data_IF_911951504231
#
_entry.id   IF_911951504231
#
_cell.length_a   1.000
_cell.length_b   1.000
_cell.length_c   1.000
_cell.angle_alpha   90.00
_cell.angle_beta   90.00
_cell.angle_gamma   90.00
#
_symmetry.space_group_name_H-M   'P 1'
#
loop_
_entity.id
_entity.type
_entity.pdbx_description
1 polymer ?
#
# COMPACT_ATOMS: atom_id res chain seq x y z
N UNK A 1 25.22 1.96 16.24
CA UNK A 1 23.36 1.94 15.62
C UNK A 1 22.55 1.32 16.59
N UNK A 2 21.91 2.14 16.69
CA UNK A 2 20.47 1.30 17.36
C UNK A 2 19.87 0.92 16.20
N UNK A 3 19.38 0.10 15.57
CA UNK A 3 18.57 -0.67 14.79
C UNK A 3 17.07 -0.53 14.88
N UNK A 4 16.54 1.22 14.65
CA UNK A 4 15.44 1.09 14.73
C UNK A 4 14.31 0.05 14.12
N UNK A 5 13.45 -0.28 14.52
CA UNK A 5 12.63 -1.39 14.27
C UNK A 5 11.13 -0.82 14.05
N UNK A 6 10.25 -1.23 13.19
CA UNK A 6 8.69 -1.37 13.21
C UNK A 6 8.50 -1.41 14.49
N UNK A 7 7.23 -0.47 15.06
CA UNK A 7 6.11 -0.71 15.51
C UNK A 7 5.33 -1.61 15.33
N UNK A 8 4.51 -2.22 16.00
CA UNK A 8 3.55 -3.41 15.45
C UNK A 8 2.17 -2.45 14.91
N UNK A 9 1.70 -1.29 15.89
CA UNK A 9 0.82 -0.14 15.08
C UNK A 9 1.59 0.37 13.45
N UNK A 10 2.68 0.79 13.00
CA UNK A 10 2.96 0.85 11.68
C UNK A 10 2.98 -0.07 11.02
N UNK A 11 3.20 -1.52 11.15
CA UNK A 11 3.13 -2.57 10.51
C UNK A 11 1.26 -2.80 10.36
N UNK A 12 0.28 -3.10 11.21
CA UNK A 12 -0.69 -2.86 10.89
C UNK A 12 -1.55 -2.25 10.17
N UNK A 13 -0.57 -0.66 10.41
CA UNK A 13 -1.18 0.73 9.23
C UNK A 13 -0.97 0.12 7.81
N UNK A 14 0.62 -0.31 7.61
CA UNK A 14 1.48 -1.06 6.80
C UNK A 14 0.31 -1.81 5.66
N UNK A 15 0.05 -3.21 6.39
CA UNK A 15 -0.73 -4.33 6.10
C UNK A 15 -2.25 -3.69 5.87
N UNK A 16 -3.12 -3.05 6.44
CA UNK A 16 -4.06 -2.15 5.82
C UNK A 16 -3.92 -1.47 4.74
N UNK A 17 -3.02 -0.80 4.48
CA UNK A 17 -2.90 0.17 3.25
C UNK A 17 -2.45 -1.06 2.00
N UNK A 18 -1.98 -1.60 2.31
CA UNK A 18 -1.96 -2.81 1.20
C UNK A 18 -2.62 -3.72 1.19
N UNK A 19 -3.46 -4.50 1.85
CA UNK A 19 -5.08 -5.01 1.82
C UNK A 19 -6.07 -3.80 0.84
N UNK A 20 -6.03 -2.32 1.25
CA UNK A 20 -6.78 -1.71 0.60
C UNK A 20 -6.76 -1.69 -1.02
N UNK A 21 -5.12 -1.95 -1.23
CA UNK A 21 -4.48 -1.60 -2.71
C UNK A 21 -5.19 -2.51 -3.57
N UNK A 22 -4.59 -3.88 -2.93
CA UNK A 22 -5.16 -4.81 -3.71
C UNK A 22 -6.38 -4.93 -4.24
N UNK A 23 -7.82 -4.31 -2.98
CA UNK A 23 -9.20 -4.50 -3.58
C UNK A 23 -9.48 -3.81 -4.91
N UNK A 24 -8.10 -2.42 -4.73
CA UNK A 24 -8.84 -1.24 -5.06
C UNK A 24 -8.01 -1.39 -7.07
N UNK A 25 -7.37 -2.99 -7.31
CA UNK A 25 -6.84 -2.49 -9.14
C UNK A 25 -7.77 -3.95 -9.67
N UNK A 26 -8.10 -4.72 -9.08
CA UNK A 26 -9.08 -5.53 -9.93
C UNK A 26 -10.13 -5.28 -9.85
N UNK A 27 -11.39 -4.41 -9.19
CA UNK A 27 -12.52 -4.45 -9.05
C UNK A 27 -13.37 -3.21 -8.53
N UNK A 28 -14.03 -2.90 -9.51
CA UNK A 28 -14.73 -1.66 -9.56
C UNK A 28 -15.80 -1.08 -8.61
N UNK A 29 -16.00 -2.06 -7.80
CA UNK A 29 -16.68 -1.79 -6.72
C UNK A 29 -16.13 -2.28 -5.34
N UNK A 30 -14.98 -1.62 -4.31
CA UNK A 30 -14.34 -1.88 -3.86
C UNK A 30 -14.93 -2.68 -2.94
N UNK A 31 -14.91 -3.92 -2.19
CA UNK A 31 -15.36 -5.36 -0.99
C UNK A 31 -14.36 -4.90 -0.16
N UNK A 32 -14.74 -3.26 0.69
CA UNK A 32 -13.61 -3.12 1.59
C UNK A 32 -14.14 -3.38 3.03
N UNK A 33 -13.84 -4.91 3.53
CA UNK A 33 -13.85 -5.31 4.74
C UNK A 33 -12.77 -4.80 5.78
N UNK A 34 -12.36 -3.88 6.51
CA UNK A 34 -11.50 -3.50 7.03
C UNK A 34 -11.39 -4.96 8.13
N UNK A 35 -10.25 -4.96 8.70
CA UNK A 35 -9.75 -5.85 9.90
C UNK A 35 -9.32 -5.28 11.45
N UNK A 36 -9.92 -5.43 12.37
CA UNK A 36 -8.95 -5.83 13.47
C UNK A 36 -8.08 -6.35 13.74
N UNK A 37 -6.95 -5.77 14.53
CA UNK A 37 -5.90 -6.60 15.19
C UNK A 37 -6.03 -7.62 15.38
N UNK A 38 -7.10 -7.98 15.84
CA UNK A 38 -7.35 -9.35 16.81
C UNK A 38 -8.53 -10.47 15.84
N UNK A 39 -8.56 -9.91 14.26
CA UNK A 39 -8.91 -10.83 13.74
C UNK A 39 -8.00 -12.16 13.20
N UNK A 40 -9.38 -12.92 13.10
CA UNK A 40 -8.39 -14.34 12.11
C UNK A 40 -8.04 -13.68 10.59
N UNK A 41 -7.08 -14.33 10.32
CA UNK A 41 -6.33 -13.81 9.10
C UNK A 41 -7.06 -14.77 8.17
N UNK A 42 -7.58 -16.21 8.48
CA UNK A 42 -8.22 -17.12 7.75
C UNK A 42 -9.31 -16.60 7.40
N UNK A 43 -10.20 -16.50 7.88
CA UNK A 43 -11.86 -15.66 8.59
C UNK A 43 -12.13 -14.63 7.23
N UNK A 44 -10.84 -13.70 7.70
CA UNK A 44 -10.54 -12.66 7.22
C UNK A 44 -10.72 -12.46 5.32
N UNK A 45 -9.69 -13.26 4.86
CA UNK A 45 -9.38 -13.67 4.03
C UNK A 45 -10.75 -14.43 2.99
N UNK A 46 -11.12 -15.44 3.48
CA UNK A 46 -12.24 -16.60 3.11
C UNK A 46 -13.45 -15.30 3.18
N UNK A 47 -13.84 -14.29 3.67
CA UNK A 47 -14.96 -13.62 4.52
C UNK A 47 -15.06 -12.68 3.11
N UNK A 48 -13.57 -11.99 2.09
CA UNK A 48 -13.40 -11.48 0.84
C UNK A 48 -13.67 -12.20 -0.50
N UNK A 49 -14.06 -13.50 -0.38
CA UNK A 49 -14.44 -14.39 -1.37
C UNK A 49 -15.79 -14.14 -1.74
N UNK A 50 -16.42 -13.59 -2.71
CA UNK A 50 -17.58 -13.99 -3.00
C UNK A 50 -18.29 -15.23 -3.13
N UNK A 51 -19.29 -15.25 -2.15
CA UNK A 51 -20.21 -16.36 -1.93
C UNK A 51 -20.33 -17.33 -3.54
N UNK A 52 -20.45 -16.04 -4.56
CA UNK A 52 -20.87 -16.78 -6.17
C UNK A 52 -19.49 -18.18 -6.33
N UNK A 53 -17.99 -17.11 -6.07
CA UNK A 53 -17.21 -17.53 -6.71
C UNK A 53 -16.90 -19.65 -6.31
N UNK A 54 -17.30 -20.18 -5.12
CA UNK A 54 -17.17 -21.06 -5.13
C UNK A 54 -15.49 -21.61 -4.65
N UNK A 55 -14.72 -20.07 -4.62
CA UNK A 55 -13.94 -20.49 -3.89
C UNK A 55 -13.24 -20.56 -2.33
N UNK A 56 -12.55 -21.23 -1.93
CA UNK A 56 -12.13 -21.45 -0.83
C UNK A 56 -10.21 -20.50 -0.33
N UNK A 57 -10.02 -20.60 0.31
CA UNK A 57 -8.95 -20.22 1.27
C UNK A 57 -8.01 -21.54 1.14
N UNK A 58 -7.36 -21.74 0.52
CA UNK A 58 -6.07 -22.95 0.61
C UNK A 58 -5.24 -22.71 1.64
N UNK A 59 -4.32 -23.69 2.24
CA UNK A 59 -2.97 -23.71 2.72
C UNK A 59 -2.22 -23.09 1.81
N UNK A 60 -2.09 -23.35 0.46
CA UNK A 60 -0.69 -22.54 0.10
C UNK A 60 -1.08 -21.01 -0.19
N UNK A 61 -2.38 -20.80 0.22
CA UNK A 61 -2.59 -19.42 0.24
C UNK A 61 -2.14 -18.27 1.56
N UNK A 62 -2.24 -19.33 2.56
CA UNK A 62 -1.99 -18.62 3.87
C UNK A 62 -0.67 -18.82 4.06
N UNK A 63 0.18 -19.76 2.99
CA UNK A 63 1.45 -20.22 3.71
C UNK A 63 2.35 -19.15 2.43
N UNK A 64 1.83 -18.75 1.23
CA UNK A 64 2.41 -17.83 0.84
C UNK A 64 2.43 -16.22 0.73
N UNK A 65 1.23 -16.08 2.51
CA UNK A 65 0.90 -14.55 2.28
C UNK A 65 2.66 -14.49 3.16
N UNK A 66 3.59 -14.29 3.65
CA UNK A 66 4.52 -14.05 4.14
C UNK A 66 5.47 -13.71 2.82
N UNK A 67 5.00 -13.95 1.74
CA UNK A 67 6.16 -13.25 0.67
C UNK A 67 5.45 -12.08 0.33
N UNK A 68 4.53 -11.46 0.22
CA UNK A 68 3.91 -10.33 0.20
C UNK A 68 4.09 -9.49 1.00
N UNK A 69 4.34 -9.71 2.80
CA UNK A 69 4.55 -9.23 3.68
C UNK A 69 6.02 -8.79 3.78
N UNK A 70 6.92 -10.02 3.40
CA UNK A 70 8.50 -9.70 3.34
C UNK A 70 8.85 -8.75 1.87
N UNK A 71 7.97 -8.82 1.08
CA UNK A 71 8.14 -7.87 -0.10
C UNK A 71 7.72 -6.43 0.75
N UNK A 72 6.54 -6.45 1.18
CA UNK A 72 6.44 -5.00 1.94
C UNK A 72 7.05 -4.34 2.55
N UNK A 73 7.60 -5.13 3.96
CA UNK A 73 8.47 -5.24 5.19
C UNK A 73 9.42 -4.79 5.16
N UNK A 74 10.40 -5.93 4.00
CA UNK A 74 11.71 -5.74 3.75
C UNK A 74 12.43 -6.66 4.90
N UNK A 75 11.76 -7.98 5.47
CA UNK A 75 12.03 -8.99 6.43
C UNK A 75 12.76 -9.99 5.77
N UNK A 76 13.50 -10.73 6.34
CA UNK A 76 13.69 -12.29 5.87
C UNK A 76 12.91 -13.34 6.57
N UNK A 77 12.04 -14.51 5.88
CA UNK A 77 11.31 -15.08 6.42
C UNK A 77 11.62 -16.55 5.71
N UNK A 78 12.15 -17.52 5.97
CA UNK A 78 11.35 -18.87 5.29
C UNK A 78 10.03 -19.21 5.19
N UNK A 79 9.65 -19.95 4.57
CA UNK A 79 8.52 -20.67 4.14
C UNK A 79 8.40 -21.57 5.53
N UNK A 80 9.05 -22.26 5.65
CA UNK A 80 9.41 -23.02 7.33
C UNK A 80 9.04 -22.76 8.23
N UNK A 81 9.69 -21.22 8.68
CA UNK A 81 9.87 -20.71 9.84
C UNK A 81 8.51 -19.84 10.05
N UNK A 82 7.66 -19.70 8.74
CA UNK A 82 6.66 -19.03 8.82
C UNK A 82 5.27 -20.09 9.55
N UNK A 83 5.58 -21.15 8.62
CA UNK A 83 4.61 -22.48 9.00
C UNK A 83 5.30 -22.79 10.45
N UNK A 84 6.03 -22.60 11.18
CA UNK A 84 6.15 -23.47 12.43
C UNK A 84 5.93 -22.19 13.41
N UNK A 85 5.60 -20.93 12.83
CA UNK A 85 5.39 -20.06 13.99
C UNK A 85 3.66 -20.12 14.10
N UNK A 86 2.77 -20.38 12.44
CA UNK A 86 1.67 -20.17 13.08
C UNK A 86 0.97 -21.74 13.06
N UNK A 87 1.84 -22.60 13.41
CA UNK A 87 1.37 -24.41 13.31
C UNK A 87 0.81 -24.43 12.15
N UNK A 88 1.46 -23.89 10.73
CA UNK A 88 0.65 -23.95 9.55
C UNK A 88 0.74 -25.27 9.08
N UNK A 89 1.98 -26.48 9.30
CA UNK A 89 1.95 -27.59 9.30
C UNK A 89 0.93 -28.77 9.78
N UNK A 90 -0.14 -27.87 10.75
CA UNK A 90 -1.32 -28.83 11.54
C UNK A 90 -2.43 -28.65 10.81
N UNK A 91 -2.01 -27.43 10.06
CA UNK A 91 -3.33 -27.00 9.33
C UNK A 91 -3.58 -27.95 7.96
N UNK A 92 -2.69 -28.02 7.27
CA UNK A 92 -2.35 -29.06 6.18
C UNK A 92 -3.01 -30.43 6.53
N UNK A 93 -2.29 -30.75 7.77
CA UNK A 93 -3.20 -32.53 8.16
C UNK A 93 -4.19 -32.27 8.93
N UNK A 94 -4.51 -31.87 9.33
CA UNK A 94 -6.04 -31.90 10.81
C UNK A 94 -6.32 -30.09 10.93
N UNK A 95 -7.15 -29.52 9.81
CA UNK A 95 -7.82 -28.48 10.52
C UNK A 95 -8.01 -28.47 11.31
N UNK A 96 -9.14 -29.51 12.19
CA UNK A 96 -10.27 -29.40 13.18
C UNK A 96 -9.30 -28.73 14.56
N UNK A 97 -7.93 -29.38 14.29
CA UNK A 97 -7.45 -29.46 15.27
C UNK A 97 -6.36 -28.48 15.54
N UNK A 98 -6.40 -27.80 13.94
CA UNK A 98 -5.27 -26.66 14.00
C UNK A 98 -6.29 -25.53 14.77
N UNK A 99 -7.47 -25.46 14.01
CA UNK A 99 -8.71 -24.63 14.52
C UNK A 99 -8.54 -24.28 15.93
N UNK A 100 -9.15 -25.63 16.62
CA UNK A 100 -9.09 -25.70 18.01
C UNK A 100 -7.96 -25.16 18.59
N UNK A 101 -6.55 -25.56 18.69
CA UNK A 101 -5.45 -25.22 19.39
C UNK A 101 -4.48 -24.31 19.19
N UNK A 102 -4.65 -23.99 17.65
CA UNK A 102 -3.34 -22.56 17.02
C UNK A 102 -4.35 -21.13 16.11
N UNK A 103 -5.66 -21.62 15.99
CA UNK A 103 -5.82 -20.58 15.27
C UNK A 103 -6.23 -19.01 15.66
N UNK A 104 -6.56 -19.48 16.89
CA UNK A 104 -6.67 -18.22 17.88
C UNK A 104 -5.50 -17.36 17.61
N UNK A 105 -4.36 -17.79 17.19
CA UNK A 105 -2.98 -17.10 17.43
C UNK A 105 -2.77 -15.97 15.62
N UNK A 106 -3.28 -17.04 15.02
CA UNK A 106 -3.40 -16.58 13.19
C UNK A 106 -4.12 -14.92 13.08
N UNK A 107 -3.72 -14.31 14.05
CA UNK A 107 -4.12 -13.06 13.78
C UNK A 107 -3.47 -11.85 13.56
N UNK A 108 -3.83 -10.50 12.65
CA UNK A 108 -2.87 -9.34 12.70
C UNK A 108 -2.21 -9.32 13.40
N UNK A 109 -2.40 -8.60 14.44
CA UNK A 109 -1.68 -8.61 15.80
C UNK A 109 -0.34 -9.22 15.52
N UNK A 110 -0.35 -10.34 15.48
CA UNK A 110 0.15 -11.53 15.90
C UNK A 110 1.13 -11.80 15.08
N UNK A 111 0.55 -11.59 13.63
CA UNK A 111 1.71 -11.31 12.48
C UNK A 111 2.41 -10.14 12.20
N UNK A 112 1.65 -9.07 13.01
CA UNK A 112 2.85 -7.60 12.80
C UNK A 112 3.60 -8.11 14.02
N UNK A 113 3.75 -8.35 15.28
CA UNK A 113 4.63 -8.72 16.28
C UNK A 113 5.50 -9.60 15.46
N UNK A 114 5.65 -10.20 14.72
CA UNK A 114 6.13 -11.55 14.13
C UNK A 114 7.40 -10.51 12.64
N UNK A 115 6.41 -9.84 12.46
CA UNK A 115 7.32 -8.79 11.36
C UNK A 115 7.53 -7.86 12.66
N UNK A 116 7.69 -7.06 13.54
CA UNK A 116 8.32 -5.83 14.22
C UNK A 116 9.94 -6.91 14.80
N UNK A 117 9.68 -7.76 14.86
CA UNK A 117 11.11 -8.88 15.66
C UNK A 117 12.16 -8.72 14.91
N UNK A 118 11.54 -8.73 13.42
CA UNK A 118 12.60 -8.88 12.35
C UNK A 118 12.66 -7.49 11.12
N UNK A 119 11.61 -7.23 11.00
CA UNK A 119 11.90 -5.90 10.32
C UNK A 119 12.48 -4.25 10.74
N UNK A 120 13.68 -4.22 10.09
CA UNK A 120 14.09 -2.73 10.17
C UNK A 120 13.89 -1.75 9.22
N UNK A 121 13.41 -0.62 10.25
CA UNK A 121 12.63 0.54 9.56
C UNK A 121 13.99 1.43 9.00
N UNK A 122 14.18 2.25 7.84
CA UNK A 122 14.91 2.75 7.08
C UNK A 122 14.86 4.04 8.08
N UNK A 123 16.15 4.60 7.83
CA UNK A 123 16.46 5.67 9.42
C UNK A 123 16.23 7.06 8.92
N UNK A 124 15.68 7.80 9.52
CA UNK A 124 15.35 8.97 9.42
C UNK A 124 16.11 9.89 10.40
N UNK A 125 16.83 9.30 11.20
CA UNK A 125 17.96 9.92 12.52
C UNK A 125 18.78 11.14 11.42
N UNK A 126 19.04 12.60 12.36
CA UNK A 126 19.85 13.17 12.12
C UNK A 126 20.83 12.62 11.79
N UNK A 127 21.80 13.43 10.87
CA UNK A 127 23.55 13.23 10.37
C UNK A 127 24.01 14.53 10.56
N UNK A 128 25.73 13.98 10.92
CA UNK A 128 26.54 15.20 11.15
C UNK A 128 27.35 15.31 9.75
N UNK A 129 26.69 16.99 9.63
CA UNK A 129 27.44 17.42 8.39
C UNK A 129 27.89 18.94 8.93
N UNK A 130 29.87 18.43 8.35
CA UNK A 130 30.36 19.69 8.92
C UNK A 130 30.37 19.90 10.08
N UNK A 131 30.13 19.02 11.08
CA UNK A 131 30.40 18.82 12.52
C UNK A 131 29.31 19.42 13.48
N UNK A 132 27.99 19.79 12.25
CA UNK A 132 26.60 19.94 13.04
C UNK A 132 25.57 18.61 12.81
N UNK A 133 24.33 18.43 13.32
CA UNK A 133 23.52 17.41 13.79
C UNK A 133 22.74 18.36 12.59
N UNK A 134 22.18 17.72 11.70
CA UNK A 134 21.21 18.04 10.85
C UNK A 134 20.02 16.83 10.53
N UNK A 135 18.97 17.06 11.23
CA UNK A 135 17.75 16.52 11.07
C UNK A 135 17.39 16.31 9.01
N UNK A 136 17.00 17.11 8.82
CA UNK A 136 16.56 16.91 7.10
C UNK A 136 17.85 16.59 6.42
N UNK A 137 19.18 16.52 6.45
CA UNK A 137 20.32 15.56 5.86
C UNK A 137 19.73 14.08 6.09
N UNK A 138 19.83 13.77 7.31
CA UNK A 138 19.42 12.33 7.78
C UNK A 138 18.39 11.79 7.12
N UNK A 139 17.00 12.80 7.13
CA UNK A 139 15.76 12.04 6.28
C UNK A 139 15.66 11.81 4.82
N UNK A 140 16.89 12.90 4.31
CA UNK A 140 16.78 12.94 3.33
C UNK A 140 17.99 11.23 2.28
N UNK A 141 18.58 11.15 3.26
CA UNK A 141 19.36 10.33 2.84
C UNK A 141 18.64 8.79 3.34
N UNK A 142 17.57 8.96 3.70
CA UNK A 142 16.52 7.66 4.14
C UNK A 142 15.66 7.89 2.90
N UNK A 143 15.36 8.61 2.54
CA UNK A 143 14.25 9.23 1.44
C UNK A 143 14.72 8.44 -0.01
N UNK A 144 16.17 8.79 0.08
CA UNK A 144 17.08 7.89 -1.33
C UNK A 144 17.23 6.78 -0.88
N UNK A 145 17.18 5.87 0.31
CA UNK A 145 16.86 4.43 0.27
C UNK A 145 16.10 3.86 0.21
N UNK A 146 14.31 5.35 0.75
CA UNK A 146 13.19 4.18 0.32
C UNK A 146 13.01 4.37 -0.99
N UNK A 147 14.14 5.28 -2.05
CA UNK A 147 13.56 5.36 -3.36
C UNK A 147 14.20 4.31 -4.29
N UNK A 148 15.16 3.81 -3.40
CA UNK A 148 16.05 2.73 -4.28
C UNK A 148 14.87 1.37 -3.68
N UNK A 149 14.23 1.03 -3.00
CA UNK A 149 13.64 -0.10 -2.29
C UNK A 149 12.21 0.34 -4.08
N UNK A 150 11.82 0.81 -3.99
CA UNK A 150 10.42 1.17 -4.92
C UNK A 150 10.75 0.95 -6.45
N UNK A 151 12.32 1.59 -6.35
CA UNK A 151 12.95 1.43 -7.75
C UNK A 151 14.31 0.74 -8.18
N UNK A 152 14.05 -0.13 -9.39
CA UNK A 152 15.10 -1.06 -9.43
C UNK A 152 16.44 0.02 -9.71
N UNK A 153 16.30 0.88 -10.66
CA UNK A 153 17.25 2.17 -11.39
C UNK A 153 17.10 3.18 -11.19
N UNK A 154 16.97 3.83 -9.70
CA UNK A 154 16.56 5.29 -9.49
C UNK A 154 17.76 6.15 -10.49
N UNK A 155 17.36 7.48 -11.05
CA UNK A 155 18.07 8.25 -11.15
C UNK A 155 18.47 8.87 -10.18
N UNK A 156 19.73 9.59 -10.61
CA UNK A 156 20.29 10.56 -9.36
C UNK A 156 19.33 11.67 -8.98
N UNK A 157 18.76 11.74 -7.94
CA UNK A 157 18.15 13.11 -7.63
C UNK A 157 18.87 14.29 -6.43
N UNK A 158 18.52 15.23 -6.52
CA UNK A 158 18.54 16.12 -5.41
C UNK A 158 17.63 16.48 -4.38
N UNK A 159 17.53 17.14 -3.12
CA UNK A 159 17.18 17.84 -2.60
C UNK A 159 15.95 18.87 -3.30
N UNK A 160 16.62 19.61 -4.15
CA UNK A 160 15.53 20.39 -5.17
C UNK A 160 14.49 19.81 -6.04
N UNK A 161 14.93 18.64 -6.66
CA UNK A 161 14.05 17.57 -7.79
C UNK A 161 12.90 17.45 -7.17
N UNK A 162 11.87 17.91 -8.09
CA UNK A 162 10.47 17.10 -7.70
C UNK A 162 10.13 15.74 -7.58
N UNK A 163 9.85 15.22 -6.47
CA UNK A 163 9.35 14.11 -6.31
C UNK A 163 8.23 13.22 -7.45
N UNK A 164 7.79 13.68 -8.04
CA UNK A 164 7.12 13.19 -9.29
C UNK A 164 7.68 13.32 -10.80
N UNK A 165 8.81 13.81 -10.57
CA UNK A 165 9.99 13.97 -11.66
C UNK A 165 10.42 12.49 -11.80
N UNK A 166 10.95 12.23 -10.37
CA UNK A 166 11.43 10.85 -10.34
C UNK A 166 10.77 9.36 -9.91
N UNK A 167 9.39 10.11 -9.33
CA UNK A 167 8.45 8.86 -9.11
C UNK A 167 7.45 9.13 -9.35
N UNK A 168 7.11 8.20 -10.37
CA UNK A 168 5.40 7.32 -11.23
C UNK A 168 4.57 6.46 -10.99
N UNK A 169 3.78 6.55 -11.42
CA UNK A 169 3.07 5.39 -11.00
C UNK A 169 2.60 4.28 -9.92
N UNK A 170 2.72 3.36 -9.58
CA UNK A 170 3.08 2.48 -8.75
C UNK A 170 4.27 2.65 -7.76
N UNK A 171 5.44 3.11 -8.33
CA UNK A 171 6.48 3.75 -7.46
C UNK A 171 6.58 4.91 -6.41
N UNK A 172 5.79 5.87 -7.17
CA UNK A 172 5.32 6.62 -6.33
C UNK A 172 3.84 6.12 -5.18
N UNK A 173 2.98 5.16 -5.20
CA UNK A 173 1.99 4.99 -4.42
C UNK A 173 2.86 4.27 -3.36
N UNK A 174 3.96 3.54 -3.88
CA UNK A 174 4.89 2.13 -3.03
C UNK A 174 5.80 3.25 -1.91
N UNK A 175 6.03 4.36 -2.66
CA UNK A 175 6.91 5.27 -1.93
C UNK A 175 6.22 5.54 -0.51
N UNK A 176 4.72 6.55 -1.26
CA UNK A 176 4.01 7.21 0.01
C UNK A 176 3.65 6.74 0.61
N UNK A 177 3.11 4.84 0.72
CA UNK A 177 2.60 4.25 1.74
C UNK A 177 3.89 4.12 2.61
N UNK A 178 5.23 3.72 2.00
CA UNK A 178 6.06 3.72 3.38
C UNK A 178 6.82 4.65 3.74
N UNK A 179 6.78 5.99 3.51
CA UNK A 179 6.79 7.39 4.22
C UNK A 179 5.37 7.61 5.13
N UNK A 180 4.29 6.97 4.55
CA UNK A 180 3.17 6.91 6.17
C UNK A 180 3.56 5.88 6.85
N UNK A 181 4.11 4.82 6.34
CA UNK A 181 4.17 3.77 7.83
C UNK A 181 5.44 4.11 8.62
N UNK A 182 6.93 4.83 8.29
CA UNK A 182 7.54 5.09 8.59
C UNK A 182 7.10 6.37 9.68
N UNK A 183 6.68 7.05 9.26
CA UNK A 183 5.77 8.82 10.04
C UNK A 183 5.29 8.14 10.84
N UNK A 184 4.75 6.88 10.95
CA UNK A 184 3.27 6.46 12.00
C UNK A 184 1.94 7.43 11.49
N UNK A 185 2.00 7.51 10.07
CA UNK A 185 0.55 8.05 10.03
C UNK A 185 0.53 9.19 9.74
N UNK A 186 1.54 10.05 10.13
CA UNK A 186 1.43 11.73 10.20
C UNK A 186 1.57 12.06 8.74
N UNK A 187 1.86 11.21 7.37
CA UNK A 187 2.43 11.87 6.40
C UNK A 187 1.13 11.97 5.50
N UNK A 188 0.46 12.87 4.84
CA UNK A 188 -0.78 13.21 4.30
C UNK A 188 -1.59 11.41 3.53
N UNK A 189 -2.91 11.58 3.67
CA UNK A 189 -3.17 10.15 2.79
C UNK A 189 -3.38 10.89 1.33
N UNK A 190 -2.57 10.03 0.51
CA UNK A 190 -2.91 10.26 -0.84
C UNK A 190 -3.87 9.46 -1.60
N UNK A 191 -4.23 8.53 -0.89
CA UNK A 191 -5.51 7.63 -1.32
C UNK A 191 -6.93 8.20 -1.67
N UNK A 192 -7.33 8.80 -0.90
CA UNK A 192 -8.47 9.61 -0.93
C UNK A 192 -8.56 10.37 -1.91
N UNK A 193 -7.47 11.14 -2.50
CA UNK A 193 -7.16 11.81 -3.74
C UNK A 193 -7.43 10.80 -4.98
N UNK A 194 -7.05 9.67 -5.14
CA UNK A 194 -7.04 8.94 -5.94
C UNK A 194 -8.01 8.13 -5.91
N UNK A 195 -8.80 7.58 -5.06
CA UNK A 195 -10.18 7.11 -4.80
C UNK A 195 -11.45 8.04 -5.57
N UNK A 196 -11.52 9.78 -5.16
CA UNK A 196 -12.29 10.68 -5.27
C UNK A 196 -11.67 10.65 -6.90
N UNK A 197 -10.71 10.87 -7.53
CA UNK A 197 -10.84 10.97 -8.98
C UNK A 197 -10.72 9.58 -9.87
N UNK A 198 -11.02 8.11 -9.27
CA UNK A 198 -11.31 6.82 -9.55
C UNK A 198 -12.61 6.86 -10.05
N UNK A 199 -13.85 7.27 -8.81
CA UNK A 199 -15.13 7.17 -8.78
C UNK A 199 -15.88 8.82 -9.71
N UNK A 200 -14.80 9.64 -10.08
CA UNK A 200 -15.46 10.54 -10.88
C UNK A 200 -15.24 9.94 -12.39
N UNK A 201 -14.18 9.40 -12.57
CA UNK A 201 -13.81 8.86 -13.72
C UNK A 201 -14.71 7.80 -14.22
N UNK A 202 -15.13 6.67 -13.31
CA UNK A 202 -16.04 6.18 -13.71
C UNK A 202 -17.86 6.23 -13.68
N UNK A 203 -18.32 7.61 -12.84
CA UNK A 203 -19.03 8.33 -13.50
C UNK A 203 -19.53 8.77 -14.58
N UNK A 204 -18.32 9.88 -15.17
CA UNK A 204 -17.98 9.95 -16.33
C UNK A 204 -18.02 8.98 -17.58
N UNK A 205 -17.33 7.59 -17.00
CA UNK A 205 -17.41 6.43 -18.10
C UNK A 205 -19.07 5.98 -18.19
N UNK A 206 -19.62 5.81 -17.30
CA UNK A 206 -21.13 4.99 -17.15
C UNK A 206 -21.83 6.44 -17.88
N UNK A 207 -21.92 7.35 -17.61
CA UNK A 207 -22.82 8.94 -18.60
C UNK A 207 -22.02 8.55 -20.25
N UNK A 208 -20.76 8.65 -20.14
CA UNK A 208 -20.51 8.79 -21.77
C UNK A 208 -20.93 7.37 -22.54
N UNK A 209 -20.78 5.66 -21.59
CA UNK A 209 -20.97 4.86 -22.04
C UNK A 209 -22.91 5.07 -22.40
N UNK A 210 -23.70 5.30 -21.40
CA UNK A 210 -25.54 5.46 -21.51
C UNK A 210 -25.28 6.79 -22.33
N UNK A 211 -24.56 7.97 -22.71
CA UNK A 211 -25.30 8.64 -24.24
C UNK A 211 -24.80 8.12 -25.28
N UNK A 212 -24.07 7.55 -25.46
CA UNK A 212 -23.42 6.71 -26.39
C UNK A 212 -24.83 5.55 -27.02
N UNK A 213 -24.93 4.43 -26.01
CA UNK A 213 -26.02 4.36 -26.01
C UNK A 213 -27.80 4.46 -26.81
N UNK A 214 -28.00 5.90 -25.78
CA UNK A 214 -29.06 6.59 -26.19
C UNK A 214 -28.82 6.86 -27.88
N UNK A 215 -27.61 7.66 -28.40
CA UNK A 215 -27.61 8.02 -29.46
C UNK A 215 -27.77 6.42 -30.20
N UNK A 216 -27.00 5.32 -30.36
CA UNK A 216 -27.31 4.09 -31.21
C UNK A 216 -28.44 3.87 -31.00
N UNK A 217 -29.33 3.45 -30.20
CA UNK A 217 -30.68 3.51 -29.92
C UNK A 217 -31.80 4.40 -30.23
N UNK A 218 -31.32 5.61 -30.99
CA UNK A 218 -32.49 6.79 -31.45
C UNK A 218 -32.12 6.30 -33.06
N UNK A 219 -31.00 6.26 -33.25
CA UNK A 219 -30.29 5.80 -35.22
C UNK A 219 -31.19 4.16 -35.22
N UNK A 220 -31.64 3.31 -33.78
CA UNK A 220 -32.04 2.02 -34.85
C UNK A 220 -30.87 0.99 -34.92
N UNK A 221 -29.67 1.11 -34.34
CA UNK A 221 -29.04 0.79 -35.06
C UNK A 221 -28.61 -1.09 -34.37
N UNK A 222 -28.54 -1.83 -34.68
CA UNK A 222 -28.13 -3.56 -34.35
C UNK A 222 -27.49 -3.09 -33.15
N UNK A 223 -28.11 -3.88 -32.03
CA UNK A 223 -27.12 -3.48 -30.75
C UNK A 223 -25.75 -4.17 -30.82
N UNK A 224 -25.52 -5.07 -31.64
CA UNK A 224 -24.15 -5.77 -31.75
C UNK A 224 -22.85 -4.36 -32.06
N UNK A 225 -23.33 -3.34 -32.20
CA UNK A 225 -22.57 -2.46 -32.94
C UNK A 225 -22.34 -1.49 -31.32
N UNK A 226 -23.54 -1.21 -30.68
CA UNK A 226 -23.21 -0.84 -29.12
C UNK A 226 -22.14 -1.66 -28.36
N UNK A 227 -22.46 -2.97 -28.15
CA UNK A 227 -21.28 -4.08 -27.69
C UNK A 227 -20.54 -3.49 -27.73
N UNK A 228 -19.66 -3.63 -29.56
CA UNK A 228 -18.53 -3.36 -30.10
C UNK A 228 -17.74 -2.12 -29.47
N UNK A 229 -18.34 -1.33 -29.97
CA UNK A 229 -18.14 0.54 -29.29
C UNK A 229 -18.35 0.44 -27.81
N UNK A 230 -18.67 -0.23 -27.29
CA UNK A 230 -18.00 0.14 -25.18
C UNK A 230 -16.98 -0.58 -25.12
N UNK A 231 -16.97 -2.01 -25.89
CA UNK A 231 -15.32 -1.73 -26.27
C UNK A 231 -13.99 -1.50 -26.86
N UNK A 232 -14.33 -0.31 -27.41
CA UNK A 232 -13.36 0.35 -27.96
C UNK A 232 -13.39 1.52 -27.41
N UNK A 233 -14.07 1.60 -26.53
CA UNK A 233 -14.17 2.93 -25.25
C UNK A 233 -13.23 2.32 -24.68
N UNK A 234 -13.31 1.52 -24.13
CA UNK A 234 -12.10 1.05 -22.88
C UNK A 234 -10.61 1.82 -23.29
N UNK A 235 -10.00 1.07 -24.08
CA UNK A 235 -8.64 1.78 -24.38
C UNK A 235 -8.40 2.97 -24.54
N UNK A 236 -9.01 3.62 -25.05
CA UNK A 236 -9.13 5.26 -24.62
C UNK A 236 -9.21 5.47 -23.36
N UNK A 237 -10.10 5.11 -22.66
CA UNK A 237 -10.37 5.59 -21.00
C UNK A 237 -8.66 4.75 -20.51
N UNK A 238 -8.08 3.80 -20.46
CA UNK A 238 -6.98 3.35 -19.77
C UNK A 238 -5.88 4.55 -20.36
N UNK A 239 -6.12 5.48 -21.33
CA UNK A 239 -4.56 5.84 -22.34
C UNK A 239 -5.34 7.35 -21.75
N UNK A 240 -6.81 8.01 -21.28
CA UNK A 240 -7.16 8.93 -20.85
C UNK A 240 -6.89 9.23 -18.74
N UNK A 241 -6.69 7.75 -18.66
CA UNK A 241 -6.73 7.29 -16.81
C UNK A 241 -5.06 7.71 -16.93
N UNK A 242 -4.17 7.31 -17.61
CA UNK A 242 -2.99 7.08 -17.47
C UNK A 242 -2.25 8.64 -17.76
N UNK A 243 -2.75 9.53 -18.82
CA UNK A 243 -2.76 10.64 -18.89
C UNK A 243 -3.27 11.97 -17.80
N UNK A 244 -4.15 11.60 -17.40
CA UNK A 244 -4.73 12.32 -15.40
C UNK A 244 -3.91 11.97 -14.68
N UNK A 245 -3.58 10.70 -14.62
CA UNK A 245 -2.70 10.43 -13.67
C UNK A 245 -1.24 11.30 -13.62
N UNK A 246 -0.78 11.21 -14.90
CA UNK A 246 0.39 11.64 -15.38
C UNK A 246 0.74 13.64 -15.16
N UNK A 247 -0.28 13.96 -15.71
CA UNK A 247 -0.94 15.25 -15.14
C UNK A 247 -1.10 16.10 -13.41
N UNK A 248 -2.07 15.48 -13.02
CA UNK A 248 -2.13 15.26 -11.38
C UNK A 248 -0.76 15.23 -10.39
N UNK A 249 -0.45 16.04 -9.82
CA UNK A 249 0.13 15.88 -8.33
C UNK A 249 -0.77 15.94 -7.43
N UNK A 250 -1.32 14.57 -6.80
CA UNK A 250 -1.70 14.64 -5.81
C UNK A 250 -1.05 15.41 -4.02
N UNK A 251 0.35 15.74 -4.23
CA UNK A 251 1.30 16.01 -3.14
C UNK A 251 0.74 17.40 -2.91
N UNK A 252 0.59 17.29 -1.73
CA UNK A 252 0.14 19.32 -1.27
C UNK A 252 1.67 19.93 -1.75
N UNK A 253 0.90 21.67 -1.88
CA UNK A 253 1.45 22.10 -2.58
C UNK A 253 2.96 22.59 -1.51
N UNK A 254 3.07 22.22 -0.13
CA UNK A 254 4.49 22.67 0.33
C UNK A 254 5.33 20.73 0.66
N UNK A 255 4.36 20.03 0.09
CA UNK A 255 5.56 18.88 -0.32
C UNK A 255 6.05 18.46 -1.46
N UNK A 256 6.42 19.24 -2.39
CA UNK A 256 6.96 19.18 -3.75
C UNK A 256 8.28 18.95 -4.37
N UNK A 257 9.05 18.50 -3.44
CA UNK A 257 10.70 18.55 -3.29
C UNK A 257 11.04 17.78 -2.17
N UNK A 258 11.72 16.61 -2.80
CA UNK A 258 12.50 15.83 -2.07
C UNK A 258 13.02 16.46 -0.55
N UNK A 259 13.66 18.14 -0.84
CA UNK A 259 13.79 19.00 0.11
C UNK A 259 12.93 18.63 1.45
N UNK A 260 11.42 19.59 1.01
CA UNK A 260 10.61 19.57 1.65
C UNK A 260 9.98 18.87 2.04
N UNK A 261 9.98 17.56 1.51
CA UNK A 261 9.67 16.18 2.54
C UNK A 261 10.33 15.99 3.44
N UNK A 262 12.11 16.15 2.98
CA UNK A 262 12.89 16.03 4.14
C UNK A 262 13.04 16.59 5.46
N UNK A 263 12.57 17.88 4.82
CA UNK A 263 12.45 19.26 6.08
C UNK A 263 11.55 18.65 7.01
N UNK A 264 9.85 18.18 6.55
CA UNK A 264 8.40 17.99 7.08
C UNK A 264 9.24 16.81 8.06
N UNK A 265 10.13 15.76 7.44
CA UNK A 265 10.20 14.43 8.46
C UNK A 265 11.21 15.01 9.54
N UNK A 266 11.96 15.60 9.43
CA UNK A 266 12.73 15.98 10.51
C UNK A 266 12.21 17.23 11.45
N UNK A 267 11.66 17.86 11.39
CA UNK A 267 10.53 18.91 12.42
C UNK A 267 9.54 17.57 13.30
N UNK A 268 8.88 16.81 12.27
CA UNK A 268 7.91 15.90 13.00
C UNK A 268 8.60 14.67 13.88
N UNK A 269 9.69 14.65 13.52
CA UNK A 269 10.26 13.73 14.49
C UNK A 269 10.72 14.06 15.57
N UNK A 270 11.87 15.62 15.55
CA UNK A 270 11.81 16.45 16.16
C UNK A 270 11.39 16.44 17.68
N UNK A 271 9.67 16.87 17.18
CA UNK A 271 9.00 16.70 18.42
C UNK A 271 8.41 15.60 18.94
N UNK A 272 8.18 14.27 18.46
CA UNK A 272 8.42 13.22 18.36
C UNK A 272 9.43 12.62 20.21
N UNK A 273 10.55 12.93 19.74
CA UNK A 273 11.83 13.02 20.35
C UNK A 273 11.35 14.01 22.02
N UNK A 274 10.82 15.14 21.89
CA UNK A 274 10.52 16.04 23.06
C UNK A 274 9.59 15.24 24.21
N UNK A 275 8.36 14.88 23.39
CA UNK A 275 7.03 14.11 24.14
C UNK A 275 8.01 12.76 24.95
N UNK A 276 8.60 12.14 24.26
CA UNK A 276 8.89 11.00 25.01
C UNK A 276 9.48 11.32 26.50
N UNK A 277 10.52 12.33 26.28
CA UNK A 277 11.35 12.88 27.55
C UNK A 277 10.38 13.28 28.58
N UNK A 278 9.09 13.94 28.23
CA UNK A 278 8.56 14.47 29.32
C UNK A 278 7.22 13.81 29.55
N UNK A 279 6.86 12.66 29.39
CA UNK A 279 6.28 11.64 30.15
C UNK A 279 7.12 10.75 31.04
#
# INVERSE_FOLDING_TARGET
>A
MQETRYTEKQILCGMYECWERDQTEFFFLPRYVPFQPDDRIDVHMQSRIPNWSGEEIDYSDLVDLYKGLQCCFRFECSRKEWSDYFKLDVYDVNYEEWERLYAGDFTYRRVAQFIADRATVISFEPVNVIGQECGSAGAFYGIQELVREVKQRPQEFGPSTRIRDVLKGNAFVFFWMKVRWVTAQRAPDLSQIYRRLGTHVVFIMLASVMLMGAILFSYRVDPLYYFYSAFAVIPLWILFGGLMERRMNPLPADLQTFRDLAVWIAEHDSEAVHQSVEG
#
